data_IF_416864932283
#
_entry.id   IF_416864932283
#
_cell.length_a   1.000
_cell.length_b   1.000
_cell.length_c   1.000
_cell.angle_alpha   90.00
_cell.angle_beta   90.00
_cell.angle_gamma   90.00
#
_symmetry.space_group_name_H-M   'P 1'
#
loop_
_entity.id
_entity.type
_entity.pdbx_description
1 polymer ?
#
# COMPACT_ATOMS: atom_id res chain seq x y z
N UNK A 1 16.81 13.95 -19.72
CA UNK A 1 16.04 12.51 -19.13
C UNK A 1 16.37 12.85 -17.66
N UNK A 2 17.73 13.05 -17.25
CA UNK A 2 18.32 13.12 -15.90
C UNK A 2 17.43 13.64 -15.17
N UNK A 3 16.67 14.48 -15.11
CA UNK A 3 15.41 15.22 -14.41
C UNK A 3 14.92 14.05 -14.09
N UNK A 4 14.24 13.70 -15.43
CA UNK A 4 13.04 13.09 -14.62
C UNK A 4 13.40 11.76 -14.25
N UNK A 5 14.21 11.07 -14.03
CA UNK A 5 15.10 10.12 -13.43
C UNK A 5 15.16 11.01 -11.79
N UNK A 6 15.77 11.73 -11.81
CA UNK A 6 15.83 12.72 -10.59
C UNK A 6 14.48 12.92 -9.67
N UNK A 7 13.37 13.10 -10.54
CA UNK A 7 11.96 12.88 -9.76
C UNK A 7 11.12 12.11 -10.18
N UNK A 8 11.96 10.55 -10.09
CA UNK A 8 11.48 9.53 -9.80
C UNK A 8 10.78 8.45 -11.05
N UNK A 9 10.91 9.45 -12.19
CA UNK A 9 10.46 8.26 -13.41
C UNK A 9 11.14 7.32 -13.77
N UNK A 10 10.31 6.58 -13.70
CA UNK A 10 11.23 4.64 -14.26
C UNK A 10 10.41 4.36 -15.52
N UNK A 11 9.50 4.78 -15.79
CA UNK A 11 9.00 4.54 -17.16
C UNK A 11 8.56 5.41 -17.86
N UNK A 12 8.40 5.04 -19.76
CA UNK A 12 7.95 6.21 -20.67
C UNK A 12 7.03 5.55 -21.59
N UNK A 13 6.37 6.13 -21.78
CA UNK A 13 5.11 5.99 -22.81
C UNK A 13 5.27 6.75 -23.99
N UNK A 14 4.79 6.03 -25.14
CA UNK A 14 5.13 6.90 -26.58
C UNK A 14 3.81 7.33 -26.57
N UNK A 15 2.86 8.62 -26.38
CA UNK A 15 1.91 9.40 -26.65
C UNK A 15 1.44 9.57 -27.69
N UNK A 16 2.51 10.15 -28.45
CA UNK A 16 2.25 10.13 -29.98
C UNK A 16 3.84 10.24 -30.80
N UNK A 17 3.47 9.43 -31.88
CA UNK A 17 4.27 9.89 -32.89
C UNK A 17 3.74 10.09 -34.21
N UNK A 18 4.24 10.72 -35.04
CA UNK A 18 3.86 11.37 -36.47
C UNK A 18 5.36 11.38 -37.12
N UNK A 19 5.04 11.94 -38.43
CA UNK A 19 6.47 12.46 -39.39
C UNK A 19 5.47 13.06 -40.57
N UNK A 20 6.70 13.61 -41.11
CA UNK A 20 6.22 15.25 -41.81
C UNK A 20 5.33 14.20 -43.15
N UNK A 21 6.02 12.82 -43.52
CA UNK A 21 5.26 12.17 -44.59
C UNK A 21 4.06 12.28 -44.34
N UNK A 22 3.31 12.21 -43.17
CA UNK A 22 2.08 11.98 -42.35
C UNK A 22 0.82 13.19 -42.79
N UNK A 23 2.03 14.48 -43.67
CA UNK A 23 1.02 15.58 -43.91
C UNK A 23 1.11 15.86 -45.41
N UNK A 24 2.94 15.39 -46.07
CA UNK A 24 3.03 15.42 -47.28
C UNK A 24 3.38 14.59 -48.17
N UNK A 25 2.81 13.52 -47.53
CA UNK A 25 2.17 11.94 -48.51
C UNK A 25 3.81 11.40 -49.05
N UNK A 26 4.64 11.95 -48.86
CA UNK A 26 5.95 10.91 -49.27
C UNK A 26 6.74 10.57 -47.95
N UNK A 27 6.98 9.49 -48.23
CA UNK A 27 7.58 8.32 -46.83
C UNK A 27 8.51 8.01 -47.22
N UNK A 28 9.73 8.62 -48.05
CA UNK A 28 10.64 7.80 -48.29
C UNK A 28 11.83 8.57 -47.48
N UNK A 29 11.38 10.48 -47.17
CA UNK A 29 12.62 10.80 -46.48
C UNK A 29 11.90 11.30 -46.13
N UNK A 30 11.41 11.33 -44.53
CA UNK A 30 10.55 12.11 -43.41
C UNK A 30 11.20 12.57 -42.06
N UNK A 31 10.96 13.58 -41.21
CA UNK A 31 11.22 13.94 -40.04
C UNK A 31 10.44 13.59 -39.42
N UNK A 32 10.87 12.56 -38.29
CA UNK A 32 9.55 11.65 -37.03
C UNK A 32 9.22 12.83 -35.94
N UNK A 33 8.22 13.11 -35.58
CA UNK A 33 7.51 13.98 -34.33
C UNK A 33 7.45 12.94 -33.37
N UNK A 34 7.88 12.87 -31.96
CA UNK A 34 7.37 12.03 -30.86
C UNK A 34 7.13 12.64 -29.80
N UNK A 35 6.57 12.43 -29.23
CA UNK A 35 5.46 12.71 -27.99
C UNK A 35 5.86 11.42 -26.23
N UNK A 36 6.51 12.05 -25.57
CA UNK A 36 6.66 10.51 -24.72
C UNK A 36 6.30 11.15 -23.35
N UNK A 37 5.49 10.15 -22.91
CA UNK A 37 5.31 10.68 -21.29
C UNK A 37 6.51 9.94 -20.36
N UNK A 38 6.88 10.51 -19.00
CA UNK A 38 7.98 9.86 -18.39
C UNK A 38 7.21 9.91 -17.26
N UNK A 39 6.80 9.03 -16.39
CA UNK A 39 6.26 8.42 -15.29
C UNK A 39 6.93 7.51 -13.87
N UNK A 40 6.54 8.03 -12.98
CA UNK A 40 6.92 6.84 -11.98
C UNK A 40 5.85 5.67 -12.43
N UNK A 41 6.52 4.58 -12.58
CA UNK A 41 6.33 3.00 -12.56
C UNK A 41 5.33 2.88 -11.67
N UNK A 42 4.09 2.83 -12.09
CA UNK A 42 2.97 2.87 -10.92
C UNK A 42 1.48 2.66 -11.54
N UNK A 43 1.38 1.51 -11.51
CA UNK A 43 0.39 0.63 -12.02
C UNK A 43 -0.87 1.53 -12.87
N UNK A 44 -0.76 1.21 -14.15
CA UNK A 44 -1.26 1.43 -15.21
C UNK A 44 -2.71 2.25 -14.55
N UNK A 45 -3.42 3.40 -14.81
CA UNK A 45 -4.73 4.12 -14.73
C UNK A 45 -6.12 3.05 -14.71
N UNK A 46 -5.53 2.04 -16.10
CA UNK A 46 -6.70 0.87 -16.08
C UNK A 46 -6.62 -0.53 -14.87
N UNK A 47 -5.59 -0.50 -14.10
CA UNK A 47 -5.57 -1.49 -12.64
C UNK A 47 -6.36 -0.94 -11.48
N UNK A 48 -7.20 0.42 -11.86
CA UNK A 48 -8.15 0.94 -10.38
C UNK A 48 -8.92 0.53 -10.53
N UNK A 49 -9.58 -1.22 -11.16
CA UNK A 49 -10.79 -1.70 -11.16
C UNK A 49 -10.17 -3.38 -11.04
N UNK A 50 -9.35 -3.82 -10.56
CA UNK A 50 -8.74 -4.98 -10.48
C UNK A 50 -8.97 -4.98 -8.52
N UNK A 51 -9.54 -5.93 -8.67
CA UNK A 51 -10.55 -6.05 -6.92
C UNK A 51 -9.10 -6.40 -6.18
N UNK A 52 -8.60 -5.94 -5.55
CA UNK A 52 -7.49 -6.63 -4.57
C UNK A 52 -8.26 -7.47 -3.62
N UNK A 53 -7.87 -8.97 -3.76
CA UNK A 53 -8.84 -9.34 -2.45
C UNK A 53 -7.40 -10.91 -1.62
N UNK A 54 -7.66 -10.93 -0.78
CA UNK A 54 -7.31 -11.88 0.11
C UNK A 54 -7.96 -13.23 -0.11
N UNK A 55 -6.72 -14.55 -0.16
CA UNK A 55 -7.90 -15.85 0.36
C UNK A 55 -7.50 -16.05 1.68
N UNK A 56 -8.04 -17.06 2.12
CA UNK A 56 -8.34 -17.50 3.33
C UNK A 56 -6.50 -17.80 4.08
N UNK A 57 -5.73 -18.43 3.14
CA UNK A 57 -4.73 -18.85 3.63
C UNK A 57 -3.60 -17.52 3.41
N UNK A 58 -3.88 -16.22 2.64
CA UNK A 58 -3.33 -15.14 2.91
C UNK A 58 -3.54 -14.48 3.71
N UNK A 59 -5.11 -14.64 4.62
CA UNK A 59 -5.35 -13.30 6.19
C UNK A 59 -4.77 -14.75 6.76
N UNK A 60 -4.57 -15.70 6.94
CA UNK A 60 -4.08 -16.26 8.17
C UNK A 60 -2.83 -16.07 8.26
N UNK A 61 -1.95 -15.83 7.35
CA UNK A 61 -0.69 -15.40 7.32
C UNK A 61 -0.13 -13.92 7.35
N UNK A 62 -1.12 -13.29 7.17
CA UNK A 62 -1.17 -11.79 8.02
C UNK A 62 -1.76 -11.55 8.92
N UNK A 63 -2.26 -12.68 9.90
CA UNK A 63 -2.64 -12.40 11.43
C UNK A 63 -1.58 -12.86 11.82
N UNK A 64 -1.38 -14.31 11.45
CA UNK A 64 0.12 -14.56 11.62
C UNK A 64 1.25 -14.15 12.19
N UNK A 65 1.61 -12.99 11.30
CA UNK A 65 2.60 -11.90 11.30
C UNK A 65 2.37 -10.58 12.15
N UNK A 66 1.27 -10.27 12.52
CA UNK A 66 1.02 -9.45 13.14
C UNK A 66 1.08 -10.11 14.62
N UNK A 67 0.30 -10.90 14.85
CA UNK A 67 0.92 -11.59 16.22
C UNK A 67 2.41 -12.22 16.77
N UNK A 68 2.75 -12.52 15.84
CA UNK A 68 4.85 -12.55 15.51
C UNK A 68 5.11 -11.21 15.87
N UNK A 69 4.70 -10.55 15.31
CA UNK A 69 5.19 -9.14 15.44
C UNK A 69 5.41 -8.83 16.86
N UNK A 70 4.13 -8.53 16.63
CA UNK A 70 3.47 -8.14 18.81
C UNK A 70 4.24 -8.68 19.02
N UNK A 71 4.13 -10.34 19.48
CA UNK A 71 4.77 -10.68 20.50
C UNK A 71 6.03 -10.57 20.44
N UNK A 72 7.13 -10.73 19.31
CA UNK A 72 8.58 -10.52 19.24
C UNK A 72 8.77 -8.70 20.03
N UNK A 73 8.12 -8.09 19.76
CA UNK A 73 8.85 -6.55 20.10
C UNK A 73 8.10 -6.70 21.86
N UNK A 74 7.15 -7.32 21.95
CA UNK A 74 6.58 -6.96 24.15
C UNK A 74 7.26 -8.02 24.54
N UNK A 75 7.81 -9.20 24.07
CA UNK A 75 8.56 -10.59 24.90
C UNK A 75 9.84 -9.56 24.60
N UNK A 76 10.96 -9.24 23.90
CA UNK A 76 11.86 -9.35 23.44
C UNK A 76 12.33 -7.77 22.89
N UNK A 77 11.61 -7.10 23.03
CA UNK A 77 11.90 -5.89 22.75
C UNK A 77 12.59 -5.66 21.45
N UNK A 78 12.40 -6.56 20.55
CA UNK A 78 13.21 -6.72 19.11
C UNK A 78 11.98 -7.00 18.06
N UNK A 79 12.28 -6.33 16.70
CA UNK A 79 11.46 -6.35 16.06
C UNK A 79 11.14 -7.77 15.29
N UNK A 80 10.14 -8.37 15.02
CA UNK A 80 10.39 -9.87 14.07
C UNK A 80 11.12 -9.60 12.71
N UNK A 81 11.99 -10.45 12.29
CA UNK A 81 12.91 -10.01 11.01
C UNK A 81 12.09 -10.18 10.24
N UNK A 82 12.42 -9.76 8.67
CA UNK A 82 11.18 -8.97 8.00
C UNK A 82 11.13 -10.70 7.05
N UNK A 83 9.62 -10.79 7.14
CA UNK A 83 9.18 -12.22 6.56
C UNK A 83 9.16 -12.14 4.82
N UNK A 84 9.38 -13.47 4.18
CA UNK A 84 9.20 -13.49 2.71
C UNK A 84 8.10 -13.21 2.55
N UNK A 85 7.31 -12.96 1.01
CA UNK A 85 6.41 -12.89 1.06
C UNK A 85 5.73 -14.14 0.35
N UNK A 86 4.96 -14.58 0.78
CA UNK A 86 4.60 -16.04 0.09
C UNK A 86 3.60 -16.52 -0.82
N UNK A 87 2.96 -15.11 -1.26
CA UNK A 87 1.99 -14.72 -2.42
C UNK A 87 2.57 -13.83 -3.24
N UNK A 88 1.78 -13.16 -4.47
CA UNK A 88 2.07 -12.20 -5.29
C UNK A 88 1.13 -11.15 -4.40
N UNK A 89 -0.12 -11.12 -3.83
CA UNK A 89 -0.91 -10.44 -3.48
C UNK A 89 -0.56 -9.81 -1.96
N UNK A 90 0.41 -10.66 -1.24
CA UNK A 90 1.40 -10.37 -0.38
C UNK A 90 2.55 -9.96 -0.26
N UNK A 91 3.44 -9.73 -1.31
CA UNK A 91 4.50 -8.82 -2.23
C UNK A 91 3.94 -7.62 -2.79
N UNK A 92 2.32 -7.62 -3.11
CA UNK A 92 2.17 -6.01 -3.25
C UNK A 92 2.44 -4.98 -2.24
N UNK A 93 2.86 -3.66 -3.14
CA UNK A 93 2.47 -2.86 -1.93
C UNK A 93 1.38 -2.04 -1.79
N UNK A 94 1.13 -2.08 -0.55
CA UNK A 94 -0.17 -1.90 0.19
C UNK A 94 -0.49 -1.05 1.52
N UNK A 95 -1.13 -0.35 1.71
CA UNK A 95 -1.06 0.25 3.18
C UNK A 95 -2.37 -0.70 4.31
N UNK A 96 -1.82 -0.47 5.43
CA UNK A 96 -2.71 -1.55 5.75
C UNK A 96 -2.33 -1.10 7.17
N UNK A 97 -3.69 -0.80 8.41
CA UNK A 97 -3.50 -1.06 9.52
C UNK A 97 -3.70 -2.58 10.55
N UNK A 98 -3.09 -2.35 11.84
CA UNK A 98 -3.32 -3.46 12.72
C UNK A 98 -3.69 -3.11 13.73
N UNK A 99 -4.99 -3.47 14.22
CA UNK A 99 -6.07 -3.04 15.60
C UNK A 99 -5.81 -3.78 16.58
N UNK A 100 -5.33 -3.92 17.78
CA UNK A 100 -5.02 -4.59 18.86
C UNK A 100 -6.38 -4.54 19.39
N UNK A 101 -7.16 -5.47 19.99
CA UNK A 101 -7.91 -5.44 21.45
C UNK A 101 -8.13 -6.49 21.96
N UNK A 102 -8.54 -5.63 23.15
CA UNK A 102 -8.30 -6.65 24.72
C UNK A 102 -9.89 -6.55 25.63
N UNK A 103 -10.23 -8.31 25.56
CA UNK A 103 -11.79 -7.90 26.14
C UNK A 103 -12.68 -7.14 25.18
N UNK A 104 -12.43 -7.10 23.69
CA UNK A 104 -13.25 -6.25 22.86
C UNK A 104 -13.11 -4.50 22.47
N UNK A 105 -12.61 -4.09 23.84
CA UNK A 105 -11.71 -2.93 23.89
C UNK A 105 -10.33 -2.68 22.81
N UNK A 106 -10.41 -1.40 22.73
CA UNK A 106 -9.24 -0.92 21.62
C UNK A 106 -7.96 -0.50 22.62
N UNK A 107 -7.20 -1.79 22.46
CA UNK A 107 -5.72 -1.32 22.85
C UNK A 107 -4.57 -0.97 21.97
N UNK A 108 -4.60 -0.75 20.77
CA UNK A 108 -3.80 -0.18 19.80
C UNK A 108 -4.26 -0.25 18.55
N UNK A 109 -3.60 0.68 17.96
CA UNK A 109 -4.03 0.80 16.79
C UNK A 109 -3.22 1.95 15.45
N UNK A 110 -2.32 1.23 14.95
CA UNK A 110 -1.56 2.22 13.96
C UNK A 110 -1.00 1.62 12.78
N UNK A 111 -1.46 2.30 11.59
CA UNK A 111 -1.21 1.69 9.96
C UNK A 111 -0.47 2.96 9.24
N UNK A 112 -0.07 2.40 8.10
CA UNK A 112 0.40 3.27 7.25
C UNK A 112 -1.17 3.35 5.99
N UNK A 113 -1.17 4.61 5.65
CA UNK A 113 -2.26 4.95 4.34
C UNK A 113 -1.74 4.66 3.28
N UNK A 114 -0.55 5.27 2.92
CA UNK A 114 0.21 5.22 1.73
C UNK A 114 0.87 3.63 1.58
N UNK A 115 0.99 3.18 0.35
CA UNK A 115 1.59 1.71 0.01
C UNK A 115 3.01 2.02 -0.34
N UNK A 116 3.64 1.95 0.65
CA UNK A 116 5.14 1.77 0.36
C UNK A 116 6.28 1.05 0.34
N UNK A 117 5.55 0.00 0.76
CA UNK A 117 6.18 -1.58 1.40
C UNK A 117 5.60 -2.38 0.71
N UNK A 118 5.71 -4.04 0.53
CA UNK A 118 5.54 -4.74 0.46
C UNK A 118 4.27 -5.12 1.80
N UNK A 119 3.19 -5.60 1.71
CA UNK A 119 1.73 -6.07 2.48
C UNK A 119 2.54 -6.86 3.86
N UNK A 120 3.25 -7.39 3.54
CA UNK A 120 3.42 -8.43 4.63
C UNK A 120 4.75 -7.61 5.55
N UNK A 121 5.34 -6.80 4.73
CA UNK A 121 6.37 -5.75 5.87
C UNK A 121 5.25 -4.61 6.49
N UNK A 122 4.55 -4.28 5.80
CA UNK A 122 3.70 -3.06 6.22
C UNK A 122 2.98 -3.70 7.71
N UNK A 123 2.71 -4.76 7.69
CA UNK A 123 1.26 -5.72 8.81
C UNK A 123 2.47 -6.13 9.80
N UNK A 124 3.80 -6.23 9.18
CA UNK A 124 4.61 -6.15 10.42
C UNK A 124 5.35 -5.30 11.24
N UNK A 125 5.42 -4.62 10.26
CA UNK A 125 5.95 -3.16 10.98
C UNK A 125 4.78 -1.99 12.30
N UNK A 126 3.35 -2.01 11.16
CA UNK A 126 2.32 -1.13 11.75
C UNK A 126 1.93 -2.44 13.06
N UNK A 127 2.14 -3.53 13.05
CA UNK A 127 1.31 -4.71 14.29
C UNK A 127 2.54 -4.36 15.28
N UNK A 128 4.12 -4.29 15.25
CA UNK A 128 4.80 -4.19 16.40
C UNK A 128 4.20 -2.45 16.92
N UNK A 129 4.47 -1.34 15.78
CA UNK A 129 3.76 -0.25 16.32
C UNK A 129 2.83 -0.26 17.28
N UNK A 130 1.62 -0.63 16.83
CA UNK A 130 0.32 -0.71 17.71
C UNK A 130 0.47 -1.23 18.68
N UNK A 131 1.62 -2.23 18.84
CA UNK A 131 1.55 -2.68 20.22
C UNK A 131 2.89 -1.41 21.42
N UNK A 132 3.45 -1.01 21.15
CA UNK A 132 4.51 -0.07 21.56
C UNK A 132 4.87 1.22 21.47
N UNK A 133 3.81 1.84 20.52
CA UNK A 133 4.17 3.30 20.01
C UNK A 133 2.84 3.67 20.03
N UNK A 134 1.47 3.31 19.91
CA UNK A 134 0.64 4.00 19.83
C UNK A 134 0.54 5.07 21.09
N UNK A 135 0.73 6.13 21.19
CA UNK A 135 0.75 7.08 22.03
C UNK A 135 -0.63 7.24 23.19
N UNK A 136 -1.76 6.79 22.80
CA UNK A 136 -2.96 7.00 23.50
C UNK A 136 -3.02 5.84 24.85
N UNK A 137 -1.60 5.11 24.53
CA UNK A 137 -2.08 3.75 25.31
C UNK A 137 -0.76 3.85 25.74
N UNK A 138 -0.22 2.88 27.30
CA UNK A 138 1.01 2.52 27.56
C UNK A 138 1.00 1.01 26.68
N UNK A 139 2.63 1.25 26.65
CA UNK A 139 3.06 -0.38 25.74
C UNK A 139 2.15 -1.83 26.56
N UNK A 140 1.71 -2.70 25.37
CA UNK A 140 1.34 -3.54 25.84
C UNK A 140 2.53 -5.00 26.68
N UNK A 141 2.27 -4.55 27.75
CA UNK A 141 2.64 -5.89 28.53
C UNK A 141 2.70 -7.31 28.20
N UNK A 142 3.93 -8.49 28.43
CA UNK A 142 3.47 -9.49 28.07
C UNK A 142 2.29 -10.55 28.68
N UNK A 143 2.08 -9.87 29.66
CA UNK A 143 0.92 -10.35 30.36
C UNK A 143 -0.13 -10.26 29.85
N UNK A 144 -0.48 -9.41 28.90
CA UNK A 144 -1.84 -9.23 28.43
C UNK A 144 -2.11 -9.79 26.89
N UNK A 145 -0.74 -10.30 26.23
CA UNK A 145 -0.76 -10.48 25.13
C UNK A 145 -1.48 -12.20 24.61
N UNK A 146 -1.81 -12.52 25.74
CA UNK A 146 -2.96 -14.48 25.51
C UNK A 146 -4.43 -13.75 25.31
N UNK A 147 -4.47 -11.93 25.74
CA UNK A 147 -6.01 -11.87 25.55
C UNK A 147 -5.96 -10.82 24.65
N UNK A 148 -5.38 -10.57 23.67
CA UNK A 148 -5.00 -9.26 22.63
C UNK A 148 -5.68 -10.21 21.47
N UNK A 149 -6.84 -9.44 20.76
CA UNK A 149 -7.16 -9.85 19.70
C UNK A 149 -6.98 -8.51 18.45
N UNK A 150 -6.31 -9.58 17.61
CA UNK A 150 -5.87 -8.96 16.17
C UNK A 150 -6.82 -8.41 15.10
N UNK A 151 -6.79 -8.07 14.46
CA UNK A 151 -7.50 -7.04 13.12
C UNK A 151 -7.02 -6.59 12.51
N UNK A 152 -6.71 -6.89 11.49
CA UNK A 152 -5.61 -6.31 10.10
C UNK A 152 -6.65 -5.81 8.85
N UNK A 153 -6.94 -4.28 8.78
CA UNK A 153 -7.67 -3.69 7.95
C UNK A 153 -6.29 -3.65 6.45
N UNK A 154 -6.53 -4.21 5.55
CA UNK A 154 -5.50 -3.84 4.36
C UNK A 154 -6.48 -2.81 3.55
N UNK A 155 -5.50 -1.53 3.33
CA UNK A 155 -6.25 -0.63 2.15
C UNK A 155 -6.06 -0.94 0.72
N UNK A 156 -7.24 -0.74 -0.28
CA UNK A 156 -7.37 -0.45 -0.94
C UNK A 156 -6.10 0.60 -1.49
N UNK A 157 -5.77 0.93 -2.97
CA UNK A 157 -5.23 1.83 -3.64
C UNK A 157 -6.22 3.32 -3.65
N UNK A 158 -5.00 4.11 -3.17
CA UNK A 158 -6.19 5.48 -3.22
C UNK A 158 -6.78 5.97 -4.04
N UNK A 159 -7.70 6.77 -4.49
CA UNK A 159 -8.21 7.54 -5.86
C UNK A 159 -8.71 8.89 -5.02
N UNK A 160 -8.66 9.59 -5.93
CA UNK A 160 -9.07 11.22 -5.74
C UNK A 160 -10.38 11.08 -5.94
N UNK A 161 -11.40 11.43 -5.37
CA UNK A 161 -12.80 11.64 -5.44
C UNK A 161 -13.24 12.90 -5.47
N UNK A 162 -13.94 13.04 -6.77
CA UNK A 162 -14.23 14.51 -7.80
C UNK A 162 -15.87 14.87 -6.92
N UNK A 163 -16.64 13.74 -6.86
CA UNK A 163 -17.76 14.19 -6.80
C UNK A 163 -18.41 12.99 -5.53
N UNK A 164 -19.04 13.90 -4.64
CA UNK A 164 -19.70 13.37 -3.46
C UNK A 164 -20.27 11.85 -3.91
N UNK A 165 -20.91 11.46 -4.87
CA UNK A 165 -22.15 10.41 -5.70
C UNK A 165 -20.96 9.20 -5.89
N UNK A 166 -19.77 9.75 -5.71
CA UNK A 166 -19.35 8.05 -5.95
C UNK A 166 -18.41 7.71 -4.52
N UNK A 167 -18.89 8.17 -3.78
CA UNK A 167 -18.55 7.65 -2.24
C UNK A 167 -19.79 6.86 -2.01
N UNK A 168 -19.19 5.66 -1.35
CA UNK A 168 -20.76 4.49 -1.17
C UNK A 168 -20.27 3.93 0.41
N UNK A 169 -21.03 4.66 1.37
CA UNK A 169 -21.48 4.37 2.72
C UNK A 169 -20.95 2.67 2.73
N UNK A 170 -20.03 2.82 4.60
CA UNK A 170 -20.34 1.12 4.35
C UNK A 170 -19.41 0.63 3.67
N UNK A 171 -18.62 1.09 2.51
CA UNK A 171 -18.04 0.41 1.52
C UNK A 171 -16.63 1.74 1.50
N UNK A 172 -16.31 2.29 1.32
CA UNK A 172 -15.39 3.34 1.01
C UNK A 172 -15.05 4.21 2.44
N UNK A 173 -14.07 3.88 2.73
CA UNK A 173 -13.11 4.88 3.27
C UNK A 173 -12.50 5.86 2.92
N UNK A 174 -12.52 7.27 3.74
CA UNK A 174 -12.10 8.77 3.11
C UNK A 174 -11.09 8.95 3.53
N UNK A 175 -9.82 9.50 3.06
CA UNK A 175 -8.85 10.40 3.59
C UNK A 175 -8.95 11.76 2.97
N UNK A 176 -9.09 12.84 4.22
CA UNK A 176 -9.16 14.05 3.66
C UNK A 176 -8.18 14.68 4.39
N UNK A 177 -7.68 15.78 3.21
CA UNK A 177 -6.45 16.71 2.60
C UNK A 177 -6.52 18.14 3.14
N UNK A 178 -6.82 19.17 4.01
CA UNK A 178 -6.52 20.00 3.64
C UNK A 178 -5.52 20.76 3.21
N UNK A 179 -4.93 21.07 2.28
CA UNK A 179 -3.41 22.29 1.99
C UNK A 179 -3.44 23.69 2.39
#
# INVERSE_FOLDING_TARGET
MMAAERLGARQATLVAYANSGDTAGDRRQVVGYGAVALHRGGASATEAGASFSLNAAELEELLRVARASVESVVRTGRRLPDPAPKSEALAQDRGAFVTLRKGGELRGCIGYVAPTKPLVLTVRDVAAMAAVEDSRFRPVAPQELPFIDYEVSVLSRMRRVLDVNEIVVGRHGLLVRRN
#
